data_IF_533882415008
#
_entry.id   IF_533882415008
#
_cell.length_a   1.000
_cell.length_b   1.000
_cell.length_c   1.000
_cell.angle_alpha   90.00
_cell.angle_beta   90.00
_cell.angle_gamma   90.00
#
_symmetry.space_group_name_H-M   'P 1'
#
loop_
_entity.id
_entity.type
_entity.pdbx_description
1 polymer ?
#
# COMPACT_ATOMS: atom_id res chain seq x y z
N UNK A 1 23.95 -29.32 67.86
CA UNK A 1 24.90 -28.60 66.58
C UNK A 1 23.59 -27.66 65.90
N UNK A 2 24.39 -26.17 65.53
CA UNK A 2 23.63 -25.34 64.80
C UNK A 2 22.84 -25.21 63.54
N UNK A 3 21.69 -25.12 63.21
CA UNK A 3 21.13 -24.73 61.57
C UNK A 3 20.88 -23.44 61.96
N UNK A 4 22.01 -22.56 60.77
CA UNK A 4 21.84 -21.23 60.81
C UNK A 4 21.06 -20.65 60.01
N UNK A 5 19.76 -20.09 59.95
CA UNK A 5 18.62 -19.44 59.38
C UNK A 5 19.59 -18.19 58.71
N UNK A 6 19.84 -18.31 57.09
CA UNK A 6 19.85 -16.76 55.97
C UNK A 6 18.65 -15.93 55.66
N UNK A 7 18.52 -15.73 56.50
CA UNK A 7 17.42 -14.36 55.46
C UNK A 7 17.65 -13.80 54.20
N UNK A 8 17.72 -14.15 53.44
CA UNK A 8 17.72 -13.08 52.09
C UNK A 8 16.95 -12.01 51.83
N UNK A 9 17.58 -10.55 52.37
CA UNK A 9 17.09 -9.45 51.91
C UNK A 9 17.47 -8.93 50.18
N UNK A 10 16.46 -9.18 49.45
CA UNK A 10 16.90 -8.36 48.43
C UNK A 10 16.02 -6.97 48.32
N UNK A 11 16.72 -6.20 48.36
CA UNK A 11 16.47 -4.62 48.48
C UNK A 11 16.15 -4.30 46.71
N UNK A 12 14.77 -3.89 47.20
CA UNK A 12 14.38 -2.94 45.93
C UNK A 12 15.19 -1.79 45.32
N UNK A 13 16.03 -1.67 45.07
CA UNK A 13 16.26 -0.30 43.99
C UNK A 13 15.27 0.43 43.10
N UNK A 14 14.36 1.38 43.75
CA UNK A 14 13.93 2.32 43.00
C UNK A 14 14.85 3.25 42.82
N UNK A 15 15.27 3.74 41.40
CA UNK A 15 15.56 5.06 41.50
C UNK A 15 14.77 5.60 40.07
N UNK A 16 14.81 6.77 40.54
CA UNK A 16 13.38 7.56 39.52
C UNK A 16 14.39 8.25 38.46
N UNK A 17 13.92 8.26 37.01
CA UNK A 17 14.42 9.03 35.74
C UNK A 17 14.23 10.46 36.22
N UNK A 18 13.78 11.37 35.38
CA UNK A 18 14.42 12.03 34.17
C UNK A 18 15.35 12.64 34.04
N UNK A 19 15.92 13.38 32.99
CA UNK A 19 14.89 13.79 31.56
C UNK A 19 15.65 13.99 29.98
N UNK A 20 14.34 14.37 28.79
CA UNK A 20 15.06 14.68 27.87
C UNK A 20 15.69 14.15 26.55
N UNK A 21 15.06 14.52 25.37
CA UNK A 21 15.23 13.47 24.00
C UNK A 21 14.61 12.50 23.31
N UNK A 22 14.89 11.81 24.32
CA UNK A 22 15.15 10.57 23.41
C UNK A 22 13.15 9.58 23.11
N UNK A 23 12.49 10.16 25.21
CA UNK A 23 11.39 9.60 25.06
C UNK A 23 10.19 10.44 24.66
N UNK A 24 10.23 11.94 24.35
CA UNK A 24 9.60 12.36 24.08
C UNK A 24 9.59 12.61 22.64
N UNK A 25 10.81 12.45 21.69
CA UNK A 25 10.66 11.97 19.92
C UNK A 25 9.69 10.46 19.76
N UNK A 26 9.90 9.72 20.91
CA UNK A 26 8.84 8.06 21.25
C UNK A 26 7.67 8.61 21.04
N UNK A 27 7.00 9.20 22.30
CA UNK A 27 5.96 9.90 22.83
C UNK A 27 4.80 10.61 21.62
N UNK A 28 5.78 11.51 21.11
CA UNK A 28 5.38 12.19 19.94
C UNK A 28 5.26 11.79 18.45
N UNK A 29 6.10 10.70 17.82
CA UNK A 29 5.95 9.83 16.91
C UNK A 29 5.24 8.48 16.92
N UNK A 30 4.32 8.40 18.32
CA UNK A 30 3.73 7.18 18.30
C UNK A 30 4.27 5.99 18.32
N UNK A 31 3.76 4.87 18.77
CA UNK A 31 4.44 3.23 17.81
C UNK A 31 4.60 3.98 16.25
N UNK A 32 5.98 3.72 15.98
CA UNK A 32 6.62 4.20 14.93
C UNK A 32 6.21 2.74 14.03
N UNK A 33 6.49 2.89 12.70
CA UNK A 33 6.34 1.57 11.90
C UNK A 33 7.28 -0.31 12.55
N UNK A 34 7.92 0.33 13.64
CA UNK A 34 8.25 -1.49 13.89
C UNK A 34 7.04 -1.98 14.83
N UNK A 35 6.31 -1.10 15.18
CA UNK A 35 5.42 -1.77 15.96
C UNK A 35 4.11 -2.62 15.44
N UNK A 36 3.80 -4.08 15.29
CA UNK A 36 2.70 -4.45 14.97
C UNK A 36 1.62 -3.77 15.11
N UNK A 37 0.34 -3.54 14.11
CA UNK A 37 -1.05 -3.18 14.53
C UNK A 37 -1.57 -3.93 15.81
N UNK A 38 -1.99 -2.86 16.41
CA UNK A 38 -2.47 -2.96 18.31
C UNK A 38 -3.20 -4.01 18.71
N UNK A 39 -4.00 -4.15 16.96
CA UNK A 39 -5.51 -5.09 16.50
C UNK A 39 -5.54 -6.38 15.98
N UNK A 40 -4.26 -6.70 15.46
CA UNK A 40 -3.64 -8.19 14.94
C UNK A 40 -4.65 -9.11 15.45
N UNK A 41 -5.37 -9.57 14.36
CA UNK A 41 -6.29 -10.53 14.31
C UNK A 41 -7.82 -9.80 15.24
N UNK A 42 -8.07 -9.12 15.56
CA UNK A 42 -9.15 -8.61 16.17
C UNK A 42 -10.04 -8.45 15.25
N UNK A 43 -11.91 -8.93 15.19
CA UNK A 43 -12.46 -9.72 14.58
C UNK A 43 -13.36 -7.94 14.17
N UNK A 44 -13.76 -7.09 14.63
CA UNK A 44 -13.86 -6.03 14.57
C UNK A 44 -13.27 -4.13 14.67
N UNK A 45 -12.17 -4.60 14.49
CA UNK A 45 -11.08 -3.73 14.07
C UNK A 45 -10.19 -3.76 12.33
N UNK A 46 -10.01 -2.99 11.76
CA UNK A 46 -9.32 -2.90 10.24
C UNK A 46 -8.17 -2.06 10.41
N UNK A 47 -7.01 -3.25 10.50
CA UNK A 47 -5.85 -2.84 10.08
C UNK A 47 -5.71 -2.40 8.91
N UNK A 48 -5.01 -0.98 8.45
CA UNK A 48 -5.06 -0.39 6.93
C UNK A 48 -3.32 0.26 7.36
N UNK A 49 -2.53 -0.17 6.16
CA UNK A 49 -1.39 0.94 6.36
C UNK A 49 -1.38 1.68 4.79
N UNK A 50 -0.54 2.58 4.00
CA UNK A 50 -0.61 3.54 3.34
C UNK A 50 0.22 3.65 2.74
N UNK A 51 1.15 3.25 1.93
CA UNK A 51 2.69 3.32 1.59
C UNK A 51 2.60 4.09 0.04
N UNK A 52 3.63 5.36 0.13
CA UNK A 52 3.96 5.43 -1.37
C UNK A 52 5.29 4.63 -1.50
N UNK A 53 4.99 3.81 -2.69
CA UNK A 53 6.50 2.74 -3.25
C UNK A 53 7.23 3.56 -3.87
N UNK A 54 7.20 4.61 -4.60
CA UNK A 54 7.81 5.31 -5.32
C UNK A 54 8.43 4.59 -6.65
N UNK A 55 7.28 3.59 -7.45
CA UNK A 55 7.73 3.30 -8.19
C UNK A 55 7.33 3.79 -9.57
N UNK A 56 8.88 4.45 -10.02
CA UNK A 56 8.61 5.60 -11.25
C UNK A 56 7.93 4.91 -12.13
N UNK A 57 7.35 5.13 -13.26
CA UNK A 57 6.95 4.77 -14.41
C UNK A 57 8.32 4.07 -15.28
N UNK A 58 8.28 3.48 -16.43
CA UNK A 58 9.32 2.75 -17.09
C UNK A 58 10.02 3.82 -17.69
N UNK A 59 9.11 4.82 -18.04
CA UNK A 59 10.20 6.28 -18.89
C UNK A 59 10.89 7.13 -18.54
N UNK A 60 11.03 6.52 -17.03
CA UNK A 60 12.46 6.88 -16.41
C UNK A 60 13.29 6.31 -16.13
N UNK A 61 13.64 4.86 -16.97
CA UNK A 61 14.32 4.18 -17.45
C UNK A 61 15.19 4.80 -18.16
N UNK A 62 14.44 5.29 -19.56
CA UNK A 62 14.98 6.42 -20.46
C UNK A 62 15.64 7.44 -19.98
N UNK A 63 15.71 7.71 -18.95
CA UNK A 63 16.43 9.15 -18.43
C UNK A 63 17.92 9.19 -18.60
N UNK A 64 18.83 9.71 -19.41
CA UNK A 64 19.75 9.52 -19.64
C UNK A 64 21.09 9.31 -18.60
N UNK A 65 20.78 9.14 -17.19
CA UNK A 65 21.69 9.37 -15.94
C UNK A 65 20.75 7.96 -15.31
N UNK A 66 19.78 7.89 -15.25
CA UNK A 66 18.76 6.80 -14.42
C UNK A 66 19.17 5.73 -14.95
N UNK A 67 18.77 5.14 -15.79
CA UNK A 67 19.42 4.01 -16.82
C UNK A 67 18.59 2.97 -16.30
N UNK A 68 19.27 1.74 -16.90
CA UNK A 68 18.75 0.24 -15.78
C UNK A 68 18.93 -0.06 -14.59
N UNK A 69 20.15 0.63 -14.40
CA UNK A 69 20.34 0.44 -12.79
C UNK A 69 19.50 1.02 -11.98
N UNK A 70 18.62 2.00 -12.65
CA UNK A 70 17.32 2.39 -11.43
C UNK A 70 16.04 1.69 -11.45
N UNK A 71 15.83 1.09 -12.57
CA UNK A 71 14.47 -0.07 -12.94
C UNK A 71 14.93 -1.16 -12.29
N UNK A 72 16.02 -1.80 -11.68
CA UNK A 72 16.65 -3.40 -10.60
C UNK A 72 16.55 -2.34 -9.63
N UNK A 73 16.79 -1.28 -8.91
CA UNK A 73 16.35 -0.73 -8.22
C UNK A 73 15.19 0.00 -7.65
N UNK A 74 13.90 -0.39 -8.15
CA UNK A 74 12.61 -0.91 -8.38
C UNK A 74 12.27 -2.02 -7.84
N UNK A 75 12.64 -2.75 -8.86
CA UNK A 75 12.25 -4.13 -9.05
C UNK A 75 13.28 -4.85 -7.49
N UNK A 76 14.45 -4.53 -7.04
CA UNK A 76 15.09 -5.05 -5.73
C UNK A 76 14.11 -4.57 -4.40
N UNK A 77 13.94 -3.17 -4.56
CA UNK A 77 13.01 -2.65 -3.44
C UNK A 77 11.26 -3.13 -3.30
N UNK A 78 10.92 -3.72 -4.56
CA UNK A 78 9.83 -4.48 -4.46
C UNK A 78 9.47 -5.79 -3.84
N UNK A 79 10.61 -6.80 -4.44
CA UNK A 79 10.57 -7.47 -4.08
C UNK A 79 10.94 -7.46 -2.23
N UNK A 80 11.19 -6.56 -1.37
CA UNK A 80 11.71 -6.40 0.13
C UNK A 80 10.34 -5.92 0.75
N UNK A 81 9.54 -5.20 -0.34
CA UNK A 81 8.69 -4.54 0.53
C UNK A 81 7.52 -5.20 1.27
N UNK A 82 7.33 -6.40 0.40
CA UNK A 82 5.91 -7.46 0.79
C UNK A 82 5.96 -8.07 2.20
N UNK A 83 6.92 -8.50 2.62
CA UNK A 83 7.06 -8.82 4.25
C UNK A 83 6.84 -7.48 5.36
N UNK A 84 7.25 -6.74 4.88
CA UNK A 84 7.13 -5.59 6.18
C UNK A 84 5.57 -5.62 6.48
N UNK A 85 5.19 -5.52 4.89
CA UNK A 85 3.17 -5.05 4.89
C UNK A 85 2.26 -6.36 5.30
N UNK A 86 2.70 -7.64 5.36
CA UNK A 86 2.65 -8.75 6.12
C UNK A 86 1.44 -8.32 7.41
N UNK A 87 1.65 -7.33 8.26
CA UNK A 87 0.93 -7.26 9.65
C UNK A 87 -0.49 -6.43 9.60
N UNK A 88 -0.43 -6.16 8.41
CA UNK A 88 -1.78 -5.22 8.13
C UNK A 88 -3.34 -5.97 7.59
N UNK A 89 -4.19 -5.88 7.88
CA UNK A 89 -5.50 -6.29 7.22
C UNK A 89 -5.21 -5.68 5.55
N UNK A 90 -5.27 -4.61 5.16
CA UNK A 90 -5.29 -3.79 4.82
C UNK A 90 -4.10 -2.83 4.08
N UNK A 91 -3.74 -3.00 2.73
CA UNK A 91 -2.34 -2.39 1.74
C UNK A 91 -3.08 -1.42 0.88
N UNK A 92 -3.10 0.08 1.29
CA UNK A 92 -2.62 0.94 0.12
C UNK A 92 -1.69 1.38 -0.52
N UNK A 93 -1.23 1.01 -1.78
CA UNK A 93 -0.40 1.63 -2.78
C UNK A 93 -0.59 2.83 -3.16
N UNK A 94 0.55 3.32 -3.29
CA UNK A 94 0.41 5.22 -4.24
C UNK A 94 1.73 5.12 -4.66
N UNK A 95 2.10 5.36 -6.27
CA UNK A 95 3.13 5.60 -6.82
C UNK A 95 3.76 4.00 -7.32
N UNK A 96 2.63 3.28 -7.28
CA UNK A 96 3.40 1.92 -7.82
C UNK A 96 2.61 1.84 -9.52
N UNK A 97 3.76 2.84 -10.31
CA UNK A 97 3.13 2.72 -12.19
C UNK A 97 4.42 2.23 -12.46
N UNK A 98 5.81 2.03 -12.50
CA UNK A 98 6.61 0.37 -13.06
C UNK A 98 6.18 -0.15 -13.10
N UNK A 99 5.40 -1.00 -14.09
CA UNK A 99 4.58 -2.43 -14.17
C UNK A 99 5.84 -3.37 -13.84
N UNK A 100 6.86 -3.99 -14.28
CA UNK A 100 7.56 -5.22 -13.85
C UNK A 100 7.73 -5.19 -12.20
N UNK A 101 7.89 -3.69 -11.56
CA UNK A 101 8.32 -4.05 -10.21
C UNK A 101 7.07 -4.02 -9.54
N UNK A 102 6.00 -3.11 -10.19
CA UNK A 102 4.89 -3.48 -9.56
C UNK A 102 4.53 -5.01 -9.94
N UNK A 103 4.56 -5.77 -10.37
CA UNK A 103 4.05 -7.35 -10.78
C UNK A 103 4.76 -8.10 -9.17
N UNK A 104 5.86 -7.87 -9.38
CA UNK A 104 6.57 -8.21 -7.96
C UNK A 104 6.44 -7.68 -6.78
N UNK A 105 5.87 -6.69 -6.56
CA UNK A 105 5.01 -6.13 -5.13
C UNK A 105 4.09 -7.20 -5.07
N UNK A 106 3.24 -7.04 -5.62
CA UNK A 106 1.64 -7.92 -5.95
C UNK A 106 1.60 -9.27 -5.86
N UNK A 107 2.92 -9.72 -6.41
CA UNK A 107 2.64 -11.27 -6.14
C UNK A 107 3.52 -11.51 -4.82
N UNK A 108 4.47 -10.56 -4.44
CA UNK A 108 5.48 -10.90 -2.77
C UNK A 108 3.86 -10.51 -1.94
N UNK A 109 2.81 -9.61 -2.09
CA UNK A 109 1.65 -9.53 -1.31
C UNK A 109 0.22 -10.68 -1.72
N UNK A 110 0.60 -11.01 -2.64
CA UNK A 110 -0.20 -12.41 -2.58
C UNK A 110 0.53 -13.34 -2.08
N UNK A 111 1.43 -13.77 -2.12
CA UNK A 111 2.12 -15.28 -1.27
C UNK A 111 1.68 -14.54 0.51
N UNK A 112 2.02 -13.34 0.54
CA UNK A 112 1.93 -13.14 2.26
C UNK A 112 1.05 -12.72 2.36
N UNK A 113 -0.39 -13.10 1.44
CA UNK A 113 -1.78 -13.36 1.62
C UNK A 113 -2.72 -12.40 1.51
N UNK A 114 -2.67 -11.31 1.07
CA UNK A 114 -3.54 -10.28 0.14
C UNK A 114 -3.76 -10.90 -1.26
N UNK A 115 -5.02 -11.21 -0.99
CA UNK A 115 -6.66 -12.32 -2.18
C UNK A 115 -7.42 -11.61 -2.97
N UNK A 116 -7.51 -9.90 -2.35
CA UNK A 116 -8.63 -9.21 -2.76
C UNK A 116 -7.97 -8.14 -2.96
N UNK A 117 -8.23 -7.23 -4.42
CA UNK A 117 -7.62 -6.15 -4.88
C UNK A 117 -8.85 -5.33 -5.56
N UNK A 118 -8.55 -3.80 -5.30
CA UNK A 118 -8.83 -2.88 -6.43
C UNK A 118 -8.17 -3.60 -8.02
N UNK A 119 -8.98 -2.56 -8.95
CA UNK A 119 -7.84 -2.68 -10.13
C UNK A 119 -7.10 -1.42 -9.54
N UNK A 120 -5.85 -1.43 -10.34
CA UNK A 120 -5.62 0.16 -10.69
C UNK A 120 -6.15 1.21 -11.13
N UNK A 121 -5.77 2.34 -10.58
CA UNK A 121 -6.51 3.79 -10.55
C UNK A 121 -6.53 4.19 -11.86
N UNK A 122 -7.91 4.13 -12.61
CA UNK A 122 -7.86 4.49 -14.59
C UNK A 122 -7.29 3.46 -15.26
N UNK A 123 -6.66 2.02 -14.56
CA UNK A 123 -5.89 0.59 -15.72
C UNK A 123 -7.42 0.16 -15.79
N UNK A 124 -8.63 0.31 -15.41
CA UNK A 124 -9.62 -0.31 -16.41
C UNK A 124 -10.82 0.54 -17.44
N UNK A 125 -10.02 1.76 -17.24
CA UNK A 125 -10.72 2.25 -18.84
C UNK A 125 -10.32 2.37 -20.49
N UNK A 126 -9.29 1.97 -20.21
CA UNK A 126 -8.09 2.33 -21.61
C UNK A 126 -8.35 1.39 -23.01
N UNK A 127 -9.61 0.45 -22.51
CA UNK A 127 -10.21 0.01 -23.98
C UNK A 127 -11.31 0.46 -24.45
N UNK A 128 -12.02 1.80 -24.04
CA UNK A 128 -12.91 2.56 -24.58
C UNK A 128 -12.95 4.41 -24.50
N UNK A 129 -12.17 4.57 -25.77
CA UNK A 129 -12.15 6.07 -26.33
C UNK A 129 -11.90 6.81 -25.58
N UNK A 130 -10.45 7.06 -25.83
CA UNK A 130 -9.80 8.39 -25.48
C UNK A 130 -9.94 9.85 -25.23
N UNK A 131 -11.27 9.93 -25.10
CA UNK A 131 -11.18 11.67 -25.31
C UNK A 131 -12.06 12.06 -23.87
N UNK A 132 -12.18 11.30 -22.55
CA UNK A 132 -12.72 11.52 -21.32
C UNK A 132 -11.50 12.59 -20.39
N UNK A 133 -11.40 14.11 -20.56
CA UNK A 133 -10.75 15.01 -19.61
C UNK A 133 -11.92 15.33 -18.79
N UNK A 134 -12.93 14.02 -18.33
CA UNK A 134 -14.08 14.84 -17.49
C UNK A 134 -14.68 13.90 -16.75
N UNK A 135 -14.12 14.05 -15.23
CA UNK A 135 -14.57 13.36 -13.76
C UNK A 135 -15.10 11.90 -14.13
N UNK A 136 -14.07 11.28 -14.44
CA UNK A 136 -14.96 9.38 -14.99
C UNK A 136 -15.44 8.55 -13.55
N UNK A 137 -16.80 8.72 -13.25
CA UNK A 137 -17.02 7.10 -11.81
C UNK A 137 -16.60 5.87 -12.56
N UNK A 138 -15.86 5.64 -12.52
CA UNK A 138 -15.51 4.19 -13.67
C UNK A 138 -15.78 3.07 -12.47
N UNK A 139 -16.94 1.99 -12.47
CA UNK A 139 -17.44 0.87 -11.56
C UNK A 139 -17.02 -0.39 -12.26
N UNK A 140 -15.67 -0.50 -11.78
CA UNK A 140 -15.30 -1.80 -11.87
C UNK A 140 -15.16 -2.87 -10.87
N UNK A 141 -15.35 -3.97 -11.02
CA UNK A 141 -15.87 -5.10 -10.09
C UNK A 141 -14.74 -5.43 -9.17
N UNK A 142 -14.71 -5.38 -7.98
CA UNK A 142 -13.67 -5.62 -7.38
C UNK A 142 -12.30 -7.28 -7.48
N UNK A 143 -11.22 -6.88 -7.80
CA UNK A 143 -10.32 -8.48 -8.09
C UNK A 143 -10.09 -9.80 -7.22
N UNK A 144 -10.53 -10.44 -7.65
CA UNK A 144 -10.28 -11.52 -6.14
C UNK A 144 -9.33 -12.60 -6.84
N UNK A 145 -8.33 -12.94 -6.02
CA UNK A 145 -7.32 -13.87 -5.88
C UNK A 145 -7.85 -15.68 -6.50
N UNK A 146 -7.75 -15.73 -7.85
CA UNK A 146 -8.15 -17.15 -8.59
C UNK A 146 -7.77 -18.76 -7.50
N UNK A 147 -8.73 -19.17 -7.58
CA UNK A 147 -8.45 -20.68 -7.21
C UNK A 147 -7.75 -21.50 -7.68
N UNK A 148 -6.44 -21.66 -8.08
CA UNK A 148 -5.80 -22.50 -8.75
C UNK A 148 -4.83 -21.54 -10.06
N UNK A 149 -4.51 -22.41 -10.80
CA UNK A 149 -3.49 -21.82 -11.93
C UNK A 149 -4.04 -20.69 -13.22
N UNK A 150 -5.66 -20.36 -12.69
CA UNK A 150 -6.41 -19.46 -13.50
C UNK A 150 -5.73 -18.12 -13.44
N UNK A 151 -6.08 -17.32 -15.08
CA UNK A 151 -5.91 -15.67 -14.70
C UNK A 151 -6.94 -15.08 -14.59
N UNK A 152 -7.17 -14.32 -13.66
CA UNK A 152 -8.34 -13.66 -13.06
C UNK A 152 -7.69 -12.17 -13.11
N UNK A 153 -6.47 -11.75 -13.84
CA UNK A 153 -6.21 -10.07 -13.77
C UNK A 153 -5.73 -10.08 -12.31
N UNK A 154 -5.91 -10.96 -11.25
CA UNK A 154 -5.18 -10.05 -9.79
C UNK A 154 -4.21 -9.14 -10.10
N UNK A 155 -3.61 -7.96 -9.94
CA UNK A 155 -3.06 -7.00 -10.28
C UNK A 155 -2.66 -6.69 -11.45
N UNK A 156 -3.08 -7.23 -12.65
CA UNK A 156 -3.16 -7.23 -14.28
C UNK A 156 -4.39 -5.89 -14.43
N UNK A 157 -3.90 -4.77 -14.34
CA UNK A 157 -4.35 -4.13 -15.43
C UNK A 157 -3.33 -2.82 -15.21
N UNK A 158 -2.99 -2.56 -16.30
CA UNK A 158 -2.09 -1.64 -16.57
C UNK A 158 -1.26 -1.75 -17.98
N UNK A 159 -1.76 -1.29 -19.07
CA UNK A 159 -0.87 -1.08 -20.52
C UNK A 159 -0.86 -0.09 -20.70
N UNK A 160 0.46 0.56 -19.91
CA UNK A 160 0.92 2.33 -20.06
C UNK A 160 2.05 3.27 -20.77
N UNK A 161 2.62 1.57 -20.97
CA UNK A 161 4.03 1.80 -21.45
C UNK A 161 4.20 2.68 -23.11
N UNK A 162 3.08 2.97 -23.80
CA UNK A 162 2.50 3.40 -24.91
C UNK A 162 2.76 5.02 -25.02
N UNK A 163 4.17 5.38 -24.69
CA UNK A 163 4.57 6.94 -24.55
C UNK A 163 3.87 7.98 -23.90
N UNK A 164 2.48 8.11 -23.75
CA UNK A 164 2.08 9.71 -23.14
C UNK A 164 1.19 9.87 -21.90
N UNK A 165 0.53 8.65 -21.43
CA UNK A 165 -0.55 8.56 -20.47
C UNK A 165 -0.16 7.01 -19.63
N UNK A 166 0.12 7.45 -18.08
CA UNK A 166 0.23 6.59 -17.44
C UNK A 166 -0.89 6.21 -16.31
N UNK A 167 -1.14 5.24 -16.10
CA UNK A 167 -2.42 4.93 -14.78
C UNK A 167 -1.70 5.97 -13.44
N UNK A 168 -2.87 5.72 -12.73
CA UNK A 168 -3.18 6.47 -11.08
C UNK A 168 -1.82 5.96 -10.04
N UNK A 169 -1.70 4.89 -10.35
CA UNK A 169 -0.35 4.39 -9.43
C UNK A 169 -1.11 4.02 -8.42
N UNK A 170 -2.31 4.00 -7.91
CA UNK A 170 -3.11 3.66 -6.73
C UNK A 170 -3.80 2.53 -6.93
N UNK A 171 -3.49 1.37 -5.56
CA UNK A 171 -4.44 0.18 -5.50
C UNK A 171 -4.64 0.04 -3.85
N UNK A 172 -5.75 -0.71 -3.77
CA UNK A 172 -6.00 -1.14 -2.51
C UNK A 172 -6.04 -2.97 -2.71
N UNK A 173 -5.09 -3.29 -1.59
CA UNK A 173 -5.06 -4.25 -1.52
C UNK A 173 -5.74 -5.36 -0.27
N UNK A 174 -6.39 -6.11 0.09
CA UNK A 174 -6.82 -6.85 1.44
C UNK A 174 -6.80 -8.29 1.76
N UNK A 175 -6.70 -8.49 2.91
CA UNK A 175 -6.81 -10.03 3.13
C UNK A 175 -8.15 -10.45 3.22
N UNK A 176 -9.08 -9.53 3.45
CA UNK A 176 -10.87 -9.87 3.73
C UNK A 176 -11.58 -9.42 2.16
N UNK A 177 -12.49 -9.82 1.56
CA UNK A 177 -13.68 -9.30 1.07
C UNK A 177 -14.08 -8.29 0.73
N UNK A 178 -13.61 -7.61 -0.56
CA UNK A 178 -13.90 -6.35 -1.14
C UNK A 178 -15.01 -6.40 -1.68
N UNK A 179 -16.22 -5.63 -1.10
CA UNK A 179 -17.69 -6.17 -1.77
C UNK A 179 -18.30 -5.05 -3.13
N UNK A 180 -17.48 -4.19 -3.00
CA UNK A 180 -17.86 -2.98 -3.60
C UNK A 180 -16.41 -2.28 -3.75
N UNK A 181 -16.58 -2.06 -5.11
CA UNK A 181 -15.52 -1.24 -5.48
C UNK A 181 -15.53 -0.04 -6.75
N UNK A 182 -15.00 1.13 -7.03
CA UNK A 182 -15.22 2.19 -7.71
C UNK A 182 -13.98 3.52 -7.84
N UNK A 183 -13.74 3.79 -8.84
CA UNK A 183 -12.94 4.88 -8.97
C UNK A 183 -13.25 6.55 -9.28
N UNK A 184 -12.37 7.20 -9.19
CA UNK A 184 -12.75 8.69 -10.05
C UNK A 184 -11.12 9.31 -10.23
N UNK A 185 -11.34 9.72 -11.98
CA UNK A 185 -10.53 10.51 -12.25
C UNK A 185 -10.52 11.44 -12.05
N UNK A 186 -9.55 12.72 -11.36
CA UNK A 186 -9.36 13.87 -11.02
C UNK A 186 -9.61 14.48 -12.62
N UNK A 187 -10.36 15.53 -12.92
CA UNK A 187 -10.46 16.42 -14.03
C UNK A 187 -9.48 17.35 -14.20
N UNK A 188 -8.70 17.89 -13.29
CA UNK A 188 -7.84 19.34 -13.43
C UNK A 188 -6.84 18.52 -12.94
N UNK A 189 -5.36 18.54 -13.75
CA UNK A 189 -4.22 18.72 -13.62
C UNK A 189 -2.97 19.94 -13.94
N UNK A 190 -1.71 19.67 -13.37
CA UNK A 190 -0.65 20.89 -13.99
C UNK A 190 0.41 20.18 -13.77
N UNK A 191 1.15 20.61 -14.76
CA UNK A 191 2.89 20.60 -14.92
C UNK A 191 3.01 18.81 -15.57
N UNK A 192 4.01 18.02 -14.45
CA UNK A 192 4.11 17.04 -15.12
C UNK A 192 3.09 15.71 -14.34
N UNK A 193 2.52 15.91 -13.79
CA UNK A 193 1.19 14.67 -12.96
C UNK A 193 0.22 14.82 -14.20
N UNK A 194 -0.15 15.41 -15.56
CA UNK A 194 -0.85 15.24 -16.52
C UNK A 194 -0.65 14.43 -17.25
N UNK A 195 0.10 13.59 -16.99
CA UNK A 195 0.53 12.25 -17.54
C UNK A 195 0.29 11.19 -17.06
N UNK A 196 0.18 11.54 -15.77
CA UNK A 196 -0.88 10.15 -14.94
C UNK A 196 -2.14 10.16 -14.73
N UNK A 197 -2.99 9.07 -14.30
CA UNK A 197 -4.18 9.83 -14.07
C UNK A 197 -4.43 9.68 -12.62
N UNK A 198 -4.28 10.90 -12.21
CA UNK A 198 -4.57 11.83 -10.59
C UNK A 198 -5.86 11.05 -10.32
N UNK A 199 -6.31 10.62 -8.68
CA UNK A 199 -7.53 10.70 -8.54
C UNK A 199 -7.69 9.56 -7.35
N UNK A 200 -8.81 8.95 -7.04
CA UNK A 200 -8.81 7.64 -6.19
C UNK A 200 -9.41 6.70 -6.12
N UNK A 201 -9.49 5.62 -5.65
CA UNK A 201 -10.30 4.16 -5.53
C UNK A 201 -10.76 4.39 -4.71
N UNK A 202 -11.93 3.80 -4.06
CA UNK A 202 -12.82 3.36 -3.01
C UNK A 202 -12.71 2.15 -3.12
N UNK A 203 -13.30 1.44 -2.05
CA UNK A 203 -13.31 -0.28 -1.75
C UNK A 203 -14.05 -0.14 0.20
N UNK A 204 -14.85 -0.83 -0.22
CA UNK A 204 -15.89 -1.33 0.84
C UNK A 204 -15.45 -3.31 1.20
N UNK A 205 -14.67 -3.21 2.36
CA UNK A 205 -14.42 -4.48 2.95
C UNK A 205 -14.87 -4.97 3.93
N UNK A 206 -15.61 -6.83 3.91
CA UNK A 206 -16.15 -6.88 4.89
C UNK A 206 -15.16 -7.94 6.17
N UNK A 207 -15.16 -7.44 7.58
CA UNK A 207 -14.47 -8.00 8.18
C UNK A 207 -15.08 -8.63 9.47
N UNK A 208 -14.77 -9.68 10.26
CA UNK A 208 -15.93 -9.96 11.23
C UNK A 208 -17.49 -9.80 11.60
N UNK A 209 -18.14 -9.60 9.87
CA UNK A 209 -19.30 -8.85 10.05
C UNK A 209 -19.44 -7.85 10.31
N UNK A 210 -18.19 -6.68 9.98
CA UNK A 210 -18.32 -5.14 9.92
C UNK A 210 -18.13 -4.96 8.31
N UNK A 211 -18.71 -3.81 7.92
CA UNK A 211 -18.46 -3.37 6.74
C UNK A 211 -17.28 -1.67 7.15
N UNK A 212 -16.42 -1.75 6.44
CA UNK A 212 -15.31 -0.77 6.16
C UNK A 212 -15.30 -0.15 4.91
N UNK A 213 -15.08 1.28 4.82
CA UNK A 213 -15.52 2.13 3.54
C UNK A 213 -13.88 2.17 4.06
N UNK A 214 -12.82 2.37 2.32
CA UNK A 214 -11.63 2.67 2.57
C UNK A 214 -11.66 4.17 0.88
N UNK A 215 -11.16 5.03 1.17
CA UNK A 215 -10.89 6.17 -0.11
C UNK A 215 -9.30 5.84 0.18
N UNK A 216 -8.15 5.18 -1.52
CA UNK A 216 -6.93 5.58 -1.30
C UNK A 216 -7.00 6.50 -2.46
N UNK A 217 -6.25 7.70 -2.44
CA UNK A 217 -5.67 8.52 -3.57
C UNK A 217 -4.24 9.12 -3.34
N UNK A 218 -3.73 9.47 -4.53
CA UNK A 218 -2.46 10.23 -4.59
C UNK A 218 -3.09 11.67 -5.26
N UNK A 219 -2.92 12.19 -5.19
CA UNK A 219 -3.18 14.04 -5.55
C UNK A 219 -2.45 14.83 -5.99
N UNK A 220 -2.53 15.61 -7.04
CA UNK A 220 -1.37 16.48 -7.68
C UNK A 220 -0.21 16.95 -6.88
N UNK A 221 1.05 16.62 -7.01
CA UNK A 221 1.98 16.92 -6.59
C UNK A 221 2.41 18.72 -7.32
N UNK A 222 2.97 19.43 -6.74
CA UNK A 222 3.32 20.78 -7.11
C UNK A 222 2.37 22.35 -6.61
N UNK A 223 2.64 23.08 -7.54
CA UNK A 223 1.49 24.23 -7.67
C UNK A 223 2.00 25.65 -8.14
#
# INVERSE_FOLDING_TARGET
MTRLSILLIVITALLLEPPSGVWAARDCAGPGINHQPETYGASDVLSVIAYNVYLLPISARDIPFMGNNFAKAQEERAALIAPFLKPFDVVILSEAYDDDAREILLEGLRGEGFLYSTHILASAYRDEDSDSTNRVLIQAPPLHACAGDEDCGFGQAGEGDSGVDQDGGVIILARHPITDAWELVYGDCEGRDCHAAKGFVYAAIEKGGKRYHLIATHAQFGW
#
